data_IF_548770550462
#
_entry.id   IF_548770550462
#
_cell.length_a   1.000
_cell.length_b   1.000
_cell.length_c   1.000
_cell.angle_alpha   90.00
_cell.angle_beta   90.00
_cell.angle_gamma   90.00
#
_symmetry.space_group_name_H-M   'P 1'
#
loop_
_entity.id
_entity.type
_entity.pdbx_description
1 polymer ?
#
# COMPACT_ATOMS: atom_id res chain seq x y z
N UNK A 1 -4.40 -37.18 -7.80
CA UNK A 1 -4.30 -35.79 -7.27
C UNK A 1 -5.25 -34.92 -7.94
N UNK A 2 -6.16 -34.33 -7.45
CA UNK A 2 -6.86 -32.65 -7.51
C UNK A 2 -6.01 -32.02 -7.49
N UNK A 3 -5.41 -31.06 -8.51
CA UNK A 3 -4.67 -30.16 -8.30
C UNK A 3 -6.11 -28.99 -7.93
N UNK A 4 -6.68 -28.88 -7.12
CA UNK A 4 -7.54 -27.91 -6.56
C UNK A 4 -7.12 -26.22 -6.97
N UNK A 5 -7.85 -25.66 -7.64
CA UNK A 5 -6.85 -24.08 -8.46
C UNK A 5 -7.64 -23.11 -7.04
N UNK A 6 -8.41 -23.59 -6.05
CA UNK A 6 -8.65 -22.42 -5.26
C UNK A 6 -7.48 -22.56 -3.69
N UNK A 7 -6.32 -23.72 -4.16
CA UNK A 7 -5.43 -22.69 -3.21
C UNK A 7 -4.59 -21.61 -3.64
N UNK A 8 -4.05 -21.24 -5.11
CA UNK A 8 -3.54 -20.21 -5.30
C UNK A 8 -4.30 -18.99 -5.35
N UNK A 9 -5.76 -19.37 -5.75
CA UNK A 9 -6.56 -17.97 -5.57
C UNK A 9 -6.36 -17.38 -4.23
N UNK A 10 -6.30 -18.56 -2.80
CA UNK A 10 -6.59 -17.74 -1.55
C UNK A 10 -5.46 -17.39 -1.15
N UNK A 11 -4.20 -18.05 -1.67
CA UNK A 11 -2.77 -17.25 -1.37
C UNK A 11 -2.31 -15.75 -1.95
N UNK A 12 -3.19 -15.48 -3.27
CA UNK A 12 -3.00 -14.33 -4.02
C UNK A 12 -3.61 -13.61 -3.69
N UNK A 13 -5.12 -13.76 -2.80
CA UNK A 13 -6.02 -13.02 -2.38
C UNK A 13 -5.46 -12.68 -0.76
N UNK A 14 -5.13 -13.15 0.20
CA UNK A 14 -4.23 -13.28 1.24
C UNK A 14 -3.16 -12.20 0.94
N UNK A 15 -1.78 -12.60 0.12
CA UNK A 15 -0.95 -11.59 -0.06
C UNK A 15 -1.35 -10.11 -0.27
N UNK A 16 -2.20 -10.06 -1.55
CA UNK A 16 -3.01 -8.91 -1.66
C UNK A 16 -3.29 -8.32 -0.61
N UNK A 17 -4.39 -8.53 0.10
CA UNK A 17 -4.83 -7.91 1.46
C UNK A 17 -3.83 -7.64 2.47
N UNK A 18 -3.15 -8.62 3.13
CA UNK A 18 -2.03 -7.83 3.55
C UNK A 18 -0.98 -6.84 3.32
N UNK A 19 -0.48 -6.79 1.54
CA UNK A 19 0.32 -5.89 1.56
C UNK A 19 -0.51 -4.46 0.87
N UNK A 20 -1.49 -4.54 1.09
CA UNK A 20 -2.22 -3.58 0.98
C UNK A 20 -2.86 -2.73 2.50
N UNK A 21 -2.96 -3.79 3.42
CA UNK A 21 -2.89 -3.04 5.29
C UNK A 21 -1.79 -2.98 4.91
N UNK A 22 -0.48 -3.21 4.75
CA UNK A 22 0.59 -3.39 5.29
C UNK A 22 1.10 -3.91 6.39
N UNK A 23 0.38 -5.21 6.79
CA UNK A 23 0.49 -6.43 7.65
C UNK A 23 2.09 -7.37 7.50
N UNK A 24 2.96 -7.29 8.33
CA UNK A 24 4.70 -7.98 7.94
C UNK A 24 3.81 -9.86 8.21
N UNK A 25 4.63 -10.29 7.48
CA UNK A 25 4.65 -11.81 7.44
C UNK A 25 4.72 -12.12 9.13
N UNK A 26 5.91 -12.09 9.95
CA UNK A 26 5.87 -12.45 11.17
C UNK A 26 4.60 -11.63 11.97
N UNK A 27 3.82 -10.50 11.87
CA UNK A 27 2.72 -9.97 12.43
C UNK A 27 1.70 -11.28 12.26
N UNK A 28 1.24 -11.42 10.67
CA UNK A 28 0.45 -12.52 10.55
C UNK A 28 0.86 -13.78 11.24
N UNK A 29 1.73 -14.37 10.87
CA UNK A 29 2.40 -15.52 11.82
C UNK A 29 1.93 -15.64 13.30
N UNK A 30 2.59 -14.49 14.06
CA UNK A 30 2.15 -14.36 15.37
C UNK A 30 0.69 -14.55 15.77
N UNK A 31 -0.10 -13.62 15.00
CA UNK A 31 -1.54 -13.59 15.35
C UNK A 31 -2.40 -15.16 14.82
N UNK A 32 -1.58 -15.71 13.43
CA UNK A 32 -2.00 -17.06 13.46
C UNK A 32 -1.69 -17.88 14.54
N UNK A 33 -0.74 -18.41 14.99
CA UNK A 33 0.15 -19.03 16.21
C UNK A 33 -0.82 -18.90 17.25
N UNK A 34 -1.28 -17.48 17.61
CA UNK A 34 -2.33 -17.46 18.56
C UNK A 34 -3.85 -18.31 18.53
N UNK A 35 -4.60 -18.08 17.14
CA UNK A 35 -5.25 -19.18 16.84
C UNK A 35 -5.19 -20.50 16.83
N UNK A 36 -3.89 -20.97 17.36
CA UNK A 36 -3.94 -22.43 17.11
C UNK A 36 -3.39 -22.79 15.85
N UNK A 37 -2.33 -22.23 15.18
CA UNK A 37 -2.06 -22.30 13.68
C UNK A 37 -0.79 -23.61 14.26
N UNK A 38 -0.52 -24.29 13.72
CA UNK A 38 0.27 -25.08 13.83
C UNK A 38 1.40 -25.51 12.67
N UNK A 39 1.96 -24.36 11.64
CA UNK A 39 3.04 -23.99 10.84
C UNK A 39 3.62 -22.94 11.22
N UNK A 40 5.30 -23.10 11.52
CA UNK A 40 6.54 -22.31 11.84
C UNK A 40 6.17 -21.06 11.05
N UNK A 41 7.31 -19.88 11.36
CA UNK A 41 6.98 -18.53 10.78
C UNK A 41 7.46 -19.02 9.34
N UNK A 42 8.84 -19.86 9.06
CA UNK A 42 9.17 -20.39 7.73
C UNK A 42 8.44 -20.68 7.05
N UNK A 43 7.30 -21.56 7.32
CA UNK A 43 6.23 -22.34 6.60
C UNK A 43 5.49 -21.18 6.09
N UNK A 44 5.09 -20.52 6.68
CA UNK A 44 4.19 -19.65 6.63
C UNK A 44 4.53 -18.47 5.58
N UNK A 45 5.83 -17.85 5.21
CA UNK A 45 6.80 -17.26 4.38
C UNK A 45 6.78 -18.18 3.25
N UNK A 46 7.12 -19.32 3.34
CA UNK A 46 7.23 -20.24 2.20
C UNK A 46 5.65 -20.52 1.62
N UNK A 47 5.07 -20.45 2.24
CA UNK A 47 3.62 -20.15 1.63
C UNK A 47 3.08 -19.34 1.32
N UNK A 48 3.13 -18.33 1.42
CA UNK A 48 3.33 -17.03 1.12
C UNK A 48 3.97 -16.23 0.01
N UNK A 49 5.62 -16.94 -0.58
CA UNK A 49 5.99 -16.54 -1.76
C UNK A 49 5.35 -18.01 -3.13
N UNK A 50 4.85 -18.99 -2.35
CA UNK A 50 4.58 -19.76 -3.08
C UNK A 50 5.22 -20.92 -3.20
N UNK A 51 6.53 -21.06 -2.42
CA UNK A 51 7.32 -22.14 -2.56
C UNK A 51 6.93 -23.31 -1.35
N UNK A 52 6.09 -23.33 -0.76
CA UNK A 52 5.08 -24.15 0.25
C UNK A 52 3.84 -24.27 -0.03
N UNK A 53 3.15 -25.39 0.16
CA UNK A 53 1.48 -25.43 0.33
C UNK A 53 1.42 -25.71 1.72
N UNK A 54 0.34 -24.94 2.21
CA UNK A 54 -0.28 -25.46 3.50
C UNK A 54 -1.54 -26.39 3.26
N UNK A 55 -1.86 -27.03 4.49
CA UNK A 55 -3.50 -27.56 4.62
C UNK A 55 -4.59 -26.87 4.20
N UNK A 56 -5.44 -27.12 3.92
CA UNK A 56 -6.65 -26.04 3.93
C UNK A 56 -7.20 -25.64 5.45
N UNK A 57 -6.77 -26.28 5.91
CA UNK A 57 -7.39 -25.36 7.48
C UNK A 57 -6.40 -24.51 7.72
N UNK A 58 -5.59 -24.61 7.73
CA UNK A 58 -3.83 -24.19 7.77
C UNK A 58 -3.97 -22.88 7.24
N UNK A 59 -4.37 -22.82 5.61
CA UNK A 59 -4.76 -21.25 4.74
C UNK A 59 -6.08 -20.58 5.40
N UNK A 60 -6.92 -20.99 5.71
CA UNK A 60 -7.73 -20.40 6.59
C UNK A 60 -7.68 -19.89 7.85
N UNK A 61 -7.04 -19.92 8.62
CA UNK A 61 -6.47 -20.24 9.71
C UNK A 61 -5.62 -18.51 9.25
N UNK A 62 -4.55 -18.99 8.44
CA UNK A 62 -3.96 -17.56 8.26
C UNK A 62 -5.08 -16.31 7.28
N UNK A 63 -6.17 -16.81 6.62
CA UNK A 63 -7.41 -15.63 5.90
C UNK A 63 -7.83 -15.21 7.26
N UNK A 64 -8.43 -16.03 8.09
CA UNK A 64 -8.60 -15.60 9.20
C UNK A 64 -7.98 -14.21 9.93
N UNK A 65 -6.47 -14.97 10.76
CA UNK A 65 -5.74 -14.39 10.96
C UNK A 65 -5.59 -12.74 10.43
N UNK A 66 -5.59 -12.74 9.08
CA UNK A 66 -5.26 -11.42 8.71
C UNK A 66 -6.32 -10.23 7.91
N UNK A 67 -7.79 -11.11 8.36
CA UNK A 67 -8.95 -10.15 8.45
C UNK A 67 -8.97 -9.62 9.91
N UNK A 68 -8.97 -10.48 10.74
CA UNK A 68 -8.51 -9.67 12.24
C UNK A 68 -7.71 -8.59 12.37
N UNK A 69 -6.61 -8.85 11.61
CA UNK A 69 -5.41 -8.08 11.87
C UNK A 69 -5.96 -6.25 10.99
N UNK A 70 -7.04 -6.73 10.09
CA UNK A 70 -6.99 -5.47 8.76
C UNK A 70 -8.42 -5.24 9.75
N UNK A 71 -9.39 -5.51 10.03
CA UNK A 71 -10.72 -5.58 10.76
C UNK A 71 -10.18 -4.39 12.21
N UNK A 72 -8.96 -4.19 12.51
CA UNK A 72 -8.15 -3.46 13.92
C UNK A 72 -7.55 -2.16 13.06
N UNK A 73 -7.44 -2.11 11.81
CA UNK A 73 -6.88 -0.71 11.16
C UNK A 73 -8.46 0.03 10.88
N UNK A 74 -8.32 1.73 11.16
CA UNK A 74 -9.41 2.36 10.64
C UNK A 74 -9.49 2.12 9.01
N UNK A 75 -10.66 2.45 8.87
CA UNK A 75 -11.24 2.08 7.61
C UNK A 75 -10.19 3.31 6.54
N UNK A 76 -10.36 2.94 5.22
CA UNK A 76 -9.73 3.79 4.30
C UNK A 76 -10.03 4.99 4.57
N UNK A 77 -9.60 6.33 3.86
CA UNK A 77 -10.07 7.63 4.05
C UNK A 77 -11.07 7.27 2.25
N UNK A 78 -12.29 8.21 2.39
CA UNK A 78 -12.98 8.19 0.97
C UNK A 78 -12.40 9.40 0.32
N UNK A 79 -12.82 8.92 -1.16
CA UNK A 79 -12.31 10.05 -1.83
C UNK A 79 -13.58 11.12 -1.87
N UNK A 80 -13.39 12.38 -1.76
CA UNK A 80 -14.53 13.62 -1.65
C UNK A 80 -15.13 13.11 -3.39
N UNK A 81 -16.38 13.71 -3.16
CA UNK A 81 -17.42 13.59 -4.64
C UNK A 81 -17.03 15.35 -5.26
N UNK A 82 -16.95 15.44 -6.20
CA UNK A 82 -16.75 16.75 -7.16
C UNK A 82 -17.98 17.78 -6.55
N UNK A 83 -19.05 17.20 -6.26
CA UNK A 83 -19.96 18.42 -5.13
C UNK A 83 -19.94 18.41 -3.73
N UNK A 84 -18.75 18.01 -3.52
CA UNK A 84 -18.40 17.96 -1.86
C UNK A 84 -17.71 19.57 -2.01
N UNK A 85 -18.13 20.41 -1.53
CA UNK A 85 -17.36 21.60 -1.25
C UNK A 85 -16.01 21.38 -0.44
N UNK A 86 -14.96 21.86 -0.78
CA UNK A 86 -13.85 21.41 -0.11
C UNK A 86 -13.89 20.98 1.51
N UNK A 87 -14.26 20.06 1.61
CA UNK A 87 -13.96 19.83 3.02
C UNK A 87 -13.71 21.11 4.09
N UNK A 88 -15.65 21.54 4.07
CA UNK A 88 -15.13 22.54 5.61
C UNK A 88 -15.45 21.56 6.72
N UNK A 89 -15.05 21.49 7.74
CA UNK A 89 -15.06 20.87 8.96
C UNK A 89 -16.44 21.12 9.48
N UNK A 90 -17.26 19.75 9.74
CA UNK A 90 -18.17 19.44 10.60
C UNK A 90 -18.74 21.15 11.73
N UNK A 91 -19.70 21.90 10.97
CA UNK A 91 -20.22 22.31 11.34
C UNK A 91 -21.95 21.88 10.87
N UNK A 92 -23.04 21.56 11.58
CA UNK A 92 -24.19 21.74 11.37
C UNK A 92 -25.16 22.67 11.68
N UNK A 93 -25.40 23.30 10.43
CA UNK A 93 -27.05 23.77 11.10
C UNK A 93 -27.12 24.94 9.34
N UNK A 94 -28.29 24.66 9.05
CA UNK A 94 -29.25 25.88 8.55
C UNK A 94 -29.85 25.85 7.18
N UNK A 95 -30.09 25.38 5.83
CA UNK A 95 -31.06 25.73 5.35
C UNK A 95 -30.30 26.51 3.87
N UNK A 96 -31.40 25.56 3.10
CA UNK A 96 -30.72 25.50 1.08
C UNK A 96 -31.44 26.92 0.59
N UNK A 97 -31.49 27.11 -0.65
CA UNK A 97 -30.57 26.67 -1.87
C UNK A 97 -30.21 27.43 -2.54
N UNK A 98 -29.31 26.82 -4.21
CA UNK A 98 -29.42 27.03 -5.70
C UNK A 98 -28.77 27.82 -6.12
N UNK A 99 -28.22 27.08 -7.36
CA UNK A 99 -28.10 26.81 -8.87
C UNK A 99 -26.59 27.88 -9.40
N UNK A 100 -26.55 26.32 -10.36
CA UNK A 100 -25.83 26.37 -11.58
C UNK A 100 -24.72 27.00 -12.07
N UNK A 101 -24.17 26.30 -13.11
CA UNK A 101 -22.67 26.82 -13.95
C UNK A 101 -21.98 25.18 -14.43
N UNK A 102 -22.41 24.67 -15.35
CA UNK A 102 -21.30 24.15 -16.30
C UNK A 102 -20.35 24.46 -16.46
N UNK A 103 -18.85 24.28 -17.43
CA UNK A 103 -18.35 22.88 -17.79
C UNK A 103 -17.43 23.17 -18.05
N UNK A 104 -16.72 21.48 -17.90
CA UNK A 104 -15.11 21.23 -19.18
C UNK A 104 -14.00 21.64 -18.20
N UNK A 105 -13.26 20.70 -17.56
CA UNK A 105 -11.71 20.51 -17.82
C UNK A 105 -11.65 19.16 -18.33
N UNK A 106 -10.68 18.87 -19.52
CA UNK A 106 -10.21 17.90 -20.03
C UNK A 106 -8.78 17.96 -19.62
N UNK A 107 -7.92 17.09 -19.07
CA UNK A 107 -6.44 17.19 -18.36
C UNK A 107 -6.07 16.36 -17.21
N UNK A 108 -6.36 15.20 -17.87
CA UNK A 108 -6.28 13.80 -16.97
C UNK A 108 -5.12 14.19 -15.80
N UNK A 109 -6.05 14.21 -14.96
CA UNK A 109 -4.96 14.12 -13.43
C UNK A 109 -4.19 13.00 -12.53
N UNK A 110 -3.69 11.91 -14.06
CA UNK A 110 -3.68 10.47 -13.45
C UNK A 110 -1.94 10.19 -13.38
N UNK A 111 -1.27 11.18 -13.93
CA UNK A 111 0.19 10.89 -14.16
C UNK A 111 1.30 11.01 -13.17
N UNK A 112 0.46 11.34 -12.13
CA UNK A 112 1.81 11.40 -11.11
C UNK A 112 1.65 10.47 -10.29
N UNK A 113 0.86 9.61 -10.16
CA UNK A 113 0.60 8.00 -9.27
C UNK A 113 1.86 6.92 -8.92
N UNK A 114 2.26 6.89 -10.29
CA UNK A 114 2.99 5.78 -10.66
C UNK A 114 4.61 6.46 -10.84
N UNK A 115 5.17 7.26 -10.15
CA UNK A 115 6.18 7.50 -10.58
C UNK A 115 7.07 7.00 -9.37
N UNK A 116 8.36 6.64 -9.59
CA UNK A 116 9.20 6.16 -8.29
C UNK A 116 10.20 6.74 -7.92
N UNK A 117 10.47 7.62 -6.94
CA UNK A 117 11.16 8.83 -6.79
C UNK A 117 12.71 8.17 -6.54
N UNK A 118 13.31 8.48 -7.29
CA UNK A 118 14.99 8.30 -7.57
C UNK A 118 15.42 9.37 -6.86
N UNK A 119 15.58 8.75 -5.57
CA UNK A 119 16.57 9.50 -4.53
C UNK A 119 18.13 9.32 -5.45
N UNK A 120 18.61 10.13 -4.48
CA UNK A 120 20.76 9.94 -4.17
C UNK A 120 21.27 10.62 -5.66
N UNK A 121 22.11 12.08 -5.86
CA UNK A 121 23.04 12.16 -4.57
C UNK A 121 23.05 13.76 -4.92
N UNK A 122 23.91 14.38 -3.40
CA UNK A 122 24.63 15.32 -4.18
C UNK A 122 25.50 15.87 -3.99
N UNK A 123 26.15 16.35 -5.28
CA UNK A 123 27.56 16.53 -5.25
C UNK A 123 28.02 17.90 -5.33
N UNK A 124 29.01 17.97 -4.03
CA UNK A 124 29.54 19.29 -3.76
C UNK A 124 31.32 18.85 -4.18
N UNK A 125 31.29 19.75 -5.07
CA UNK A 125 33.01 20.50 -5.36
C UNK A 125 32.83 21.68 -5.68
N UNK A 126 33.30 22.62 -5.08
CA UNK A 126 34.82 23.44 -4.69
C UNK A 126 34.60 24.26 -5.11
N UNK A 127 34.64 25.27 -4.65
CA UNK A 127 35.28 26.97 -4.72
C UNK A 127 36.80 26.67 -4.71
N UNK A 128 37.46 27.31 -5.98
CA UNK A 128 38.91 27.47 -5.14
C UNK A 128 38.78 29.15 -6.46
N UNK A 129 39.31 29.82 -6.26
CA UNK A 129 40.05 31.02 -7.26
C UNK A 129 41.32 31.48 -7.40
N UNK A 130 41.32 31.51 -8.63
CA UNK A 130 42.45 32.31 -9.18
C UNK A 130 43.93 32.47 -9.01
N UNK A 131 45.12 33.31 -9.39
CA UNK A 131 45.34 33.46 -11.05
C UNK A 131 46.58 33.28 -11.05
N UNK A 132 47.30 34.04 -12.04
CA UNK A 132 49.09 34.22 -12.67
C UNK A 132 49.64 33.76 -13.77
N UNK A 133 49.48 34.37 -14.97
CA UNK A 133 50.40 34.92 -16.30
C UNK A 133 51.26 34.35 -16.20
N UNK A 134 51.72 34.16 -17.96
CA UNK A 134 52.65 34.75 -18.78
C UNK A 134 53.40 33.55 -19.42
N UNK A 135 53.48 33.60 -21.01
CA UNK A 135 54.44 33.85 -21.59
C UNK A 135 55.74 32.37 -22.32
N UNK A 136 55.41 32.74 -23.35
CA UNK A 136 56.46 32.05 -24.67
C UNK A 136 57.26 31.66 -24.46
N UNK A 137 58.15 30.61 -25.34
CA UNK A 137 59.12 31.02 -26.17
C UNK A 137 58.95 30.65 -27.83
#
# INVERSE_FOLDING_TARGET
MENHPDHEYQRIHLLRAIRHAQIEASELWLHYFGLGGDAGEYEVEAYLHGSFTLPPLQRDLLAHAANELIDRLPPPPRAPYSTDPAGDGEQPDGDAPQQAGASGHEGTALDWLFHPRTGTEPEADGDDSGPGSATEP
#
